data_IF_702132419868
#
_entry.id   IF_702132419868
#
_cell.length_a   1.000
_cell.length_b   1.000
_cell.length_c   1.000
_cell.angle_alpha   90.00
_cell.angle_beta   90.00
_cell.angle_gamma   90.00
#
_symmetry.space_group_name_H-M   'P 1'
#
loop_
_entity.id
_entity.type
_entity.pdbx_description
1 polymer ?
#
# COMPACT_ATOMS: atom_id res chain seq x y z
N UNK A 1 -25.76 -9.02 -13.78
CA UNK A 1 -25.18 -8.90 -12.93
C UNK A 1 -24.34 -9.83 -12.73
N UNK A 2 -23.04 -9.44 -12.16
CA UNK A 2 -21.82 -10.44 -11.49
C UNK A 2 -22.26 -10.57 -10.62
N UNK A 3 -22.23 -12.15 -10.04
CA UNK A 3 -22.22 -12.53 -8.57
C UNK A 3 -20.61 -11.65 -7.72
N UNK A 4 -20.74 -11.24 -6.95
CA UNK A 4 -19.85 -10.60 -5.84
C UNK A 4 -19.22 -11.71 -5.35
N UNK A 5 -17.28 -12.22 -6.12
CA UNK A 5 -17.06 -13.20 -5.54
C UNK A 5 -17.01 -13.31 -3.72
N UNK A 6 -17.29 -14.33 -3.39
CA UNK A 6 -17.26 -14.55 -2.22
C UNK A 6 -15.56 -15.03 -1.56
N UNK A 7 -15.05 -13.88 -0.62
CA UNK A 7 -13.77 -14.17 -0.07
C UNK A 7 -13.80 -14.72 1.11
N UNK A 8 -14.41 -15.05 2.24
CA UNK A 8 -14.83 -15.11 2.99
C UNK A 8 -14.59 -16.77 3.32
N UNK A 9 -14.43 -17.34 2.17
CA UNK A 9 -13.92 -18.51 1.62
C UNK A 9 -12.02 -18.82 1.84
N UNK A 10 -11.54 -17.12 1.66
CA UNK A 10 -9.93 -17.66 1.74
C UNK A 10 -9.24 -17.51 2.71
N UNK A 11 -8.69 -18.60 3.22
CA UNK A 11 -7.56 -18.72 4.65
C UNK A 11 -7.32 -17.20 5.24
N UNK A 12 -6.92 -16.32 4.22
CA UNK A 12 -6.22 -15.09 5.03
C UNK A 12 -7.65 -13.73 5.01
N UNK A 13 -8.80 -13.90 5.13
CA UNK A 13 -9.99 -13.36 4.96
C UNK A 13 -10.08 -12.72 6.60
N UNK A 14 -10.11 -11.51 6.59
CA UNK A 14 -10.19 -10.93 8.06
C UNK A 14 -11.39 -10.06 8.39
N UNK A 15 -12.26 -9.69 6.91
CA UNK A 15 -13.28 -9.01 7.17
C UNK A 15 -13.38 -8.06 6.13
N UNK A 16 -14.75 -7.17 6.06
CA UNK A 16 -14.67 -6.00 5.21
C UNK A 16 -15.97 -5.57 5.35
N UNK A 17 -15.67 -4.38 5.08
CA UNK A 17 -17.18 -3.16 4.72
C UNK A 17 -18.19 -3.79 4.25
N UNK A 18 -19.32 -3.50 4.52
CA UNK A 18 -20.48 -3.64 3.42
C UNK A 18 -20.60 -3.14 1.77
N UNK A 19 -20.96 -4.01 1.14
CA UNK A 19 -20.42 -4.06 -0.38
C UNK A 19 -19.33 -3.82 -0.75
N UNK A 20 -18.65 -4.08 0.14
CA UNK A 20 -16.77 -3.67 -0.36
C UNK A 20 -16.22 -3.10 -0.53
N UNK A 21 -16.69 -1.68 0.23
CA UNK A 21 -15.84 -0.79 0.10
C UNK A 21 -14.91 -0.76 0.82
N UNK A 22 -14.17 -1.45 1.83
CA UNK A 22 -12.98 -1.60 2.18
C UNK A 22 -13.33 -3.50 2.77
N UNK A 23 -11.66 -3.58 2.79
CA UNK A 23 -11.77 -5.24 3.23
C UNK A 23 -10.17 -5.45 3.85
N UNK A 24 -10.02 -6.34 4.58
CA UNK A 24 -8.33 -6.83 5.20
C UNK A 24 -8.28 -8.11 5.24
N UNK A 25 -7.00 -8.24 4.85
CA UNK A 25 -6.74 -10.06 4.24
C UNK A 25 -5.49 -10.04 5.88
N UNK A 26 -5.09 -11.07 6.70
CA UNK A 26 -4.66 -11.23 7.47
C UNK A 26 -3.22 -12.67 6.86
N UNK A 27 -2.16 -11.88 7.02
CA UNK A 27 -1.32 -13.09 6.51
C UNK A 27 0.61 -13.26 7.18
N UNK A 28 0.62 -14.31 7.47
CA UNK A 28 2.00 -14.72 7.77
C UNK A 28 3.02 -15.03 6.44
N UNK A 29 3.76 -13.84 6.31
CA UNK A 29 5.49 -14.27 5.47
C UNK A 29 6.35 -14.67 6.18
N UNK A 30 6.66 -16.05 6.06
CA UNK A 30 7.77 -16.61 7.18
C UNK A 30 7.30 -16.13 8.18
N UNK A 31 8.26 -15.28 9.53
CA UNK A 31 8.06 -15.39 10.96
C UNK A 31 7.00 -13.82 11.60
N UNK A 32 7.08 -12.99 9.93
CA UNK A 32 6.43 -11.62 10.23
C UNK A 32 4.98 -11.85 9.52
N UNK A 33 4.32 -11.41 10.42
CA UNK A 33 2.78 -10.82 10.53
C UNK A 33 2.21 -9.57 9.81
N UNK A 34 1.46 -9.77 8.32
CA UNK A 34 0.97 -8.91 7.95
C UNK A 34 -0.58 -8.21 8.16
N UNK A 35 -0.95 -7.55 8.07
CA UNK A 35 -2.26 -6.98 7.37
C UNK A 35 -2.11 -6.40 6.35
N UNK A 36 -2.69 -6.73 5.24
CA UNK A 36 -3.27 -5.90 4.29
C UNK A 36 -4.73 -5.52 3.80
N UNK A 37 -4.79 -3.89 4.25
CA UNK A 37 -6.21 -3.58 4.56
C UNK A 37 -6.36 -2.33 2.85
N UNK A 38 -7.52 -2.91 2.44
CA UNK A 38 -7.69 -1.50 1.08
C UNK A 38 -9.10 -0.71 1.61
N UNK A 39 -9.21 0.58 0.84
CA UNK A 39 -10.38 0.97 0.87
C UNK A 39 -10.53 1.42 -0.55
N UNK A 40 -11.99 1.68 -1.31
CA UNK A 40 -12.51 2.52 -2.20
C UNK A 40 -12.35 3.49 -2.48
N UNK A 41 -12.37 4.21 -3.91
CA UNK A 41 -12.31 6.02 -4.00
C UNK A 41 -13.42 6.41 -2.99
N UNK A 42 -13.21 7.67 -3.45
CA UNK A 42 -14.18 8.38 -2.12
C UNK A 42 -14.41 8.28 -0.64
N UNK A 43 -13.35 8.15 -0.20
CA UNK A 43 -13.46 7.65 1.06
C UNK A 43 -14.30 8.66 2.25
N UNK A 44 -14.98 7.99 2.52
CA UNK A 44 -16.03 8.92 3.74
C UNK A 44 -15.27 8.85 4.60
N UNK A 45 -16.02 9.69 5.61
CA UNK A 45 -15.09 9.34 7.29
C UNK A 45 -16.00 8.19 7.67
N UNK A 46 -16.73 7.23 7.70
CA UNK A 46 -17.10 5.93 7.77
C UNK A 46 -15.88 5.33 7.62
N UNK A 47 -15.52 5.38 6.19
CA UNK A 47 -14.66 4.32 5.63
C UNK A 47 -13.18 4.59 6.89
N UNK A 48 -12.98 5.90 6.62
CA UNK A 48 -11.40 6.37 7.63
C UNK A 48 -11.96 5.99 9.25
N UNK A 49 -12.78 5.73 9.47
CA UNK A 49 -12.82 5.30 11.24
C UNK A 49 -12.86 3.87 11.10
N UNK A 50 -13.49 3.15 10.07
CA UNK A 50 -13.54 1.79 10.09
C UNK A 50 -11.93 1.32 10.13
N UNK A 51 -10.91 1.53 8.80
CA UNK A 51 -9.55 1.59 8.65
C UNK A 51 -9.14 1.70 9.66
N UNK A 52 -8.70 2.89 10.55
CA UNK A 52 -8.53 3.17 11.89
C UNK A 52 -8.79 2.08 13.27
N UNK A 53 -9.86 1.50 13.22
CA UNK A 53 -10.40 0.90 14.07
C UNK A 53 -9.69 -0.51 13.58
N UNK A 54 -9.70 -1.09 12.23
CA UNK A 54 -8.92 -2.14 12.11
C UNK A 54 -7.52 -2.34 12.15
N UNK A 55 -6.73 -1.14 12.00
CA UNK A 55 -5.24 -0.42 12.19
C UNK A 55 -5.23 -1.13 13.70
N UNK A 56 -5.79 -0.17 14.64
CA UNK A 56 -5.51 -0.58 16.25
C UNK A 56 -6.07 -1.72 17.08
N UNK A 57 -7.09 -2.40 15.65
CA UNK A 57 -7.16 -4.08 16.23
C UNK A 57 -5.98 -5.37 16.18
N UNK A 58 -5.18 -4.55 14.97
CA UNK A 58 -4.11 -5.54 14.90
C UNK A 58 -2.75 -4.31 15.01
N UNK A 59 -2.74 -4.07 16.26
CA UNK A 59 -1.17 -3.45 16.21
C UNK A 59 0.04 -3.91 16.09
N UNK A 60 -0.10 -5.29 16.65
CA UNK A 60 1.01 -6.22 16.63
C UNK A 60 1.47 -6.66 14.95
N UNK A 61 0.63 -5.84 13.89
CA UNK A 61 0.78 -6.57 12.49
C UNK A 61 1.51 -5.61 11.53
N UNK A 62 2.27 -5.87 10.69
CA UNK A 62 2.64 -4.89 9.79
C UNK A 62 2.09 -4.67 8.76
N UNK A 63 1.25 -3.03 9.14
CA UNK A 63 0.52 -2.49 7.64
C UNK A 63 0.55 -2.49 6.63
N UNK A 64 0.38 -3.04 5.24
CA UNK A 64 0.02 -2.56 4.30
C UNK A 64 -1.36 -1.74 3.73
N UNK A 65 -1.50 -0.56 3.31
CA UNK A 65 -2.65 -0.05 3.39
C UNK A 65 -2.69 0.29 1.98
N UNK A 66 -3.41 -0.55 0.86
CA UNK A 66 -3.74 -0.53 -0.58
C UNK A 66 -4.69 0.67 -0.45
N UNK A 67 -4.47 1.45 -1.12
CA UNK A 67 -5.49 3.11 -1.34
C UNK A 67 -5.80 3.48 -2.69
N UNK A 68 -6.72 4.30 -3.36
CA UNK A 68 -6.83 4.37 -4.74
C UNK A 68 -5.93 5.89 -5.29
N UNK A 69 -5.96 6.82 -3.98
CA UNK A 69 -5.33 7.74 -4.27
C UNK A 69 -4.90 8.29 -2.94
N UNK A 70 -3.72 8.22 -3.08
CA UNK A 70 -2.86 8.79 -1.35
C UNK A 70 -1.57 9.58 -1.70
N UNK A 71 -0.39 9.32 -2.92
CA UNK A 71 0.26 10.42 -3.20
C UNK A 71 -0.13 10.98 -4.13
N UNK A 72 0.64 12.41 -4.57
CA UNK A 72 0.52 12.98 -5.99
C UNK A 72 1.78 13.21 -6.81
N UNK A 73 1.85 13.25 -8.00
CA UNK A 73 2.71 13.51 -8.13
C UNK A 73 3.91 14.88 -8.59
N UNK A 74 3.28 15.79 -8.59
CA UNK A 74 3.82 16.92 -8.10
C UNK A 74 3.55 16.95 -6.47
N UNK A 75 4.53 18.85 -5.76
CA UNK A 75 3.84 19.58 -5.25
C UNK A 75 2.49 19.90 -4.74
N UNK A 76 1.24 19.44 -5.29
CA UNK A 76 0.08 19.52 -5.28
C UNK A 76 -0.56 18.97 -3.79
N UNK A 77 -1.42 20.45 -3.68
CA UNK A 77 -1.93 20.25 -2.33
C UNK A 77 -2.48 18.81 -2.43
N UNK A 78 -2.81 18.08 -1.28
CA UNK A 78 -3.62 16.55 -0.97
C UNK A 78 -5.30 16.94 -1.14
N UNK A 79 -5.17 15.87 -1.85
CA UNK A 79 -7.01 15.71 -2.05
C UNK A 79 -7.19 15.46 -0.55
N UNK A 80 -8.65 16.12 -0.44
CA UNK A 80 -9.89 15.23 0.35
C UNK A 80 -9.52 13.58 1.40
N UNK A 81 -8.93 12.72 0.08
CA UNK A 81 -9.00 11.15 0.07
C UNK A 81 -7.22 11.11 0.40
N UNK A 82 -6.53 11.85 -0.05
CA UNK A 82 -4.90 11.54 0.25
C UNK A 82 -5.11 12.23 1.79
N UNK A 83 -5.43 13.50 2.34
CA UNK A 83 -5.23 13.63 3.11
C UNK A 83 -6.01 13.05 4.98
N UNK A 84 -6.84 12.47 4.49
CA UNK A 84 -7.61 11.96 5.28
C UNK A 84 -7.29 10.56 5.66
N UNK A 85 -6.26 10.11 4.27
CA UNK A 85 -5.71 8.58 4.71
C UNK A 85 -3.84 9.01 5.48
N UNK A 86 -3.25 10.09 4.89
CA UNK A 86 -2.25 10.78 5.89
C UNK A 86 -1.96 10.86 7.41
N UNK A 87 -3.69 11.23 7.53
CA UNK A 87 -4.25 11.40 8.82
C UNK A 87 -4.19 9.95 9.46
N UNK A 88 -4.63 9.22 9.33
CA UNK A 88 -4.81 7.59 9.45
C UNK A 88 -3.92 6.91 9.30
N UNK A 89 -2.68 6.92 8.21
CA UNK A 89 -1.29 6.75 8.54
C UNK A 89 -0.41 7.17 9.55
N UNK A 90 -0.46 8.35 10.21
CA UNK A 90 -0.09 8.55 11.33
C UNK A 90 -0.22 8.41 12.16
N UNK A 91 -1.78 8.44 12.52
CA UNK A 91 -2.32 8.27 14.13
C UNK A 91 -1.58 6.23 14.21
N UNK A 92 -1.78 5.32 12.91
CA UNK A 92 -1.40 4.30 13.35
C UNK A 92 0.33 3.78 13.19
N UNK A 93 1.15 3.61 14.54
CA UNK A 93 2.25 2.84 14.11
C UNK A 93 2.82 1.64 13.71
N UNK A 94 1.89 0.93 13.20
CA UNK A 94 1.59 -0.02 12.73
C UNK A 94 1.88 -0.40 11.10
N UNK A 95 1.30 0.78 10.50
CA UNK A 95 1.73 0.90 8.97
C UNK A 95 2.97 1.29 8.43
N UNK A 96 3.28 0.40 7.73
CA UNK A 96 4.86 0.62 6.97
C UNK A 96 5.20 0.60 5.90
N UNK A 97 3.88 0.41 5.26
CA UNK A 97 3.98 0.47 3.37
C UNK A 97 2.36 0.98 3.00
N UNK A 98 2.55 1.54 2.02
CA UNK A 98 1.14 2.56 1.32
C UNK A 98 1.22 2.21 -0.39
N UNK A 99 0.17 1.52 -0.75
CA UNK A 99 0.27 1.20 -2.17
C UNK A 99 -0.82 2.16 -2.79
N UNK A 100 -0.49 2.69 -3.81
CA UNK A 100 -1.35 3.62 -4.31
C UNK A 100 -1.79 3.63 -6.08
N UNK A 101 -2.59 4.35 -6.70
CA UNK A 101 -2.91 4.89 -7.91
C UNK A 101 -3.44 6.29 -8.68
N UNK A 102 -3.90 5.97 -9.18
CA UNK A 102 -5.08 7.12 -9.42
C UNK A 102 -4.39 8.68 -10.10
N UNK A 103 -3.14 8.29 -9.81
CA UNK A 103 -1.98 9.49 -10.61
C UNK A 103 -1.28 8.69 -11.87
N UNK A 104 -2.11 9.18 -12.96
CA UNK A 104 -0.93 8.17 -14.02
C UNK A 104 0.59 8.54 -13.76
N UNK A 105 1.43 7.17 -13.59
CA UNK A 105 2.64 7.72 -13.33
C UNK A 105 3.32 6.53 -12.45
N UNK A 106 4.33 7.14 -12.13
CA UNK A 106 5.07 6.29 -10.85
C UNK A 106 5.65 7.14 -9.92
N UNK A 107 5.74 7.06 -8.34
CA UNK A 107 6.56 7.42 -7.56
C UNK A 107 6.51 6.69 -6.83
N UNK A 108 7.63 6.99 -5.66
CA UNK A 108 8.03 6.49 -4.71
C UNK A 108 8.30 7.54 -3.43
N UNK A 109 7.72 7.33 -1.86
CA UNK A 109 8.41 8.53 -0.90
C UNK A 109 8.41 7.28 0.07
N UNK A 110 9.47 7.97 1.05
CA UNK A 110 10.09 7.67 2.15
C UNK A 110 9.43 8.85 3.33
N UNK A 111 8.28 8.42 3.86
CA UNK A 111 7.94 9.37 4.90
C UNK A 111 8.30 9.32 5.89
N UNK A 112 8.17 10.20 6.78
CA UNK A 112 9.06 10.42 7.95
C UNK A 112 7.85 10.85 9.24
N UNK A 113 7.89 9.63 10.22
CA UNK A 113 6.27 9.50 10.94
C UNK A 113 7.61 9.55 12.56
N UNK A 114 7.14 11.03 13.67
CA UNK A 114 7.50 11.18 14.69
C UNK A 114 6.09 10.68 15.59
N UNK A 115 6.18 9.27 15.80
CA UNK A 115 4.57 8.46 16.34
C UNK A 115 4.66 9.01 17.88
N UNK A 116 5.09 9.53 18.23
CA UNK A 116 5.39 9.97 19.97
C UNK A 116 5.77 11.66 20.39
N UNK A 117 5.68 12.04 19.03
CA UNK A 117 5.95 13.73 19.42
C UNK A 117 6.80 14.22 19.86
N UNK A 118 7.84 13.40 20.11
CA UNK A 118 9.70 13.88 21.07
C UNK A 118 10.46 14.71 20.40
N UNK A 119 10.18 14.89 18.62
CA UNK A 119 11.11 15.20 17.59
C UNK A 119 11.60 14.68 16.96
N UNK A 120 11.57 13.71 17.28
CA UNK A 120 12.56 12.41 16.22
C UNK A 120 11.74 11.12 15.97
N UNK A 121 11.91 10.80 14.38
CA UNK A 121 11.14 9.66 14.00
C UNK A 121 11.21 8.82 14.08
N UNK A 122 10.04 7.90 14.71
CA UNK A 122 10.06 6.34 15.35
C UNK A 122 10.11 5.23 13.64
N UNK A 123 9.48 5.69 12.93
CA UNK A 123 9.62 4.61 11.86
C UNK A 123 9.56 5.52 10.33
N UNK A 124 9.71 5.00 9.15
CA UNK A 124 9.69 5.51 7.73
C UNK A 124 8.09 4.31 7.02
N UNK A 125 7.23 5.47 6.54
CA UNK A 125 6.66 4.56 5.51
C UNK A 125 6.78 4.66 4.09
N UNK A 126 6.68 3.81 3.60
CA UNK A 126 7.09 3.61 2.03
C UNK A 126 6.06 3.65 1.31
N UNK A 127 6.23 4.55 1.03
CA UNK A 127 4.40 5.08 0.08
C UNK A 127 5.01 4.73 -1.40
N UNK A 128 4.35 4.34 -2.56
CA UNK A 128 4.16 3.84 -3.53
C UNK A 128 3.46 3.79 -4.63
N UNK A 129 3.53 4.64 -5.24
CA UNK A 129 2.23 5.42 -6.33
C UNK A 129 3.08 4.39 -7.73
N UNK A 130 1.66 3.37 -8.12
CA UNK A 130 1.51 2.88 -9.54
C UNK A 130 0.71 2.88 -10.91
N UNK A 131 0.49 3.68 -11.23
CA UNK A 131 -0.70 3.61 -12.28
C UNK A 131 -0.22 3.71 -13.62
N UNK A 132 -0.28 2.82 -14.79
CA UNK A 132 0.25 2.34 -16.07
C UNK A 132 -1.13 2.72 -17.27
N UNK A 133 -2.39 3.62 -17.19
CA UNK A 133 -3.18 3.30 -17.67
C UNK A 133 -3.08 4.46 -18.19
N UNK A 134 -2.50 5.65 -18.55
CA UNK A 134 -1.95 6.19 -19.96
C UNK A 134 -1.08 6.01 -20.69
N UNK A 135 -0.33 5.10 -20.48
CA UNK A 135 0.82 4.78 -21.26
C UNK A 135 0.21 4.30 -22.35
N UNK A 136 0.98 3.83 -23.79
CA UNK A 136 0.41 2.86 -24.67
C UNK A 136 0.09 1.92 -24.51
N UNK A 137 -1.11 1.47 -25.63
CA UNK A 137 -1.85 0.18 -25.38
C UNK A 137 -2.50 0.12 -23.92
N UNK A 138 -2.51 1.36 -23.17
CA UNK A 138 -3.31 1.23 -21.99
C UNK A 138 -2.64 0.63 -20.81
N UNK A 139 -1.16 0.60 -20.66
CA UNK A 139 -0.20 0.19 -20.03
C UNK A 139 0.24 -1.32 -20.61
N UNK A 140 0.63 -1.29 -21.73
CA UNK A 140 1.39 -2.27 -22.30
C UNK A 140 1.32 -3.25 -21.37
N UNK A 141 0.58 -3.62 -20.75
CA UNK A 141 0.30 -5.29 -19.94
C UNK A 141 1.51 -4.54 -18.51
N UNK A 142 1.92 -3.97 -18.41
CA UNK A 142 3.05 -3.74 -17.50
C UNK A 142 2.50 -4.05 -15.67
N UNK A 143 3.49 -4.86 -14.94
CA UNK A 143 2.65 -4.69 -13.92
C UNK A 143 3.89 -4.50 -12.84
N UNK A 144 3.29 -3.82 -11.22
CA UNK A 144 4.50 -3.55 -10.48
C UNK A 144 4.37 -5.02 -9.68
N UNK A 145 5.76 -5.56 -9.71
CA UNK A 145 5.69 -6.76 -8.66
C UNK A 145 7.09 -6.66 -7.38
N UNK A 146 5.77 -6.73 -6.48
CA UNK A 146 6.77 -6.92 -4.90
C UNK A 146 7.40 -7.97 -4.09
N UNK A 147 8.51 -8.00 -4.01
CA UNK A 147 8.89 -9.34 -3.69
C UNK A 147 9.04 -9.37 -2.28
N UNK A 148 8.86 -10.02 -1.10
CA UNK A 148 9.46 -9.43 0.49
C UNK A 148 9.74 -10.91 0.51
N UNK A 149 11.21 -10.58 1.21
CA UNK A 149 11.96 -11.82 1.46
C UNK A 149 12.40 -11.60 3.28
N UNK A 150 11.98 -12.31 3.81
CA UNK A 150 12.32 -12.75 5.65
C UNK A 150 13.50 -12.76 5.95
N UNK A 151 13.93 -13.64 5.36
CA UNK A 151 15.33 -14.06 5.50
C UNK A 151 16.10 -13.00 4.97
N UNK A 152 16.68 -12.54 4.20
CA UNK A 152 17.47 -11.70 3.41
C UNK A 152 17.30 -10.11 4.25
N UNK A 153 16.12 -9.76 4.39
CA UNK A 153 15.54 -8.69 5.50
C UNK A 153 14.95 -7.36 3.88
N UNK A 154 14.39 -8.18 2.91
CA UNK A 154 14.54 -7.01 1.51
C UNK A 154 13.47 -7.16 1.44
N UNK A 155 12.80 -5.64 0.83
CA UNK A 155 11.44 -5.39 -0.03
C UNK A 155 11.61 -5.29 -1.24
N UNK A 156 11.48 -5.78 -2.40
CA UNK A 156 11.91 -5.87 -3.82
C UNK A 156 11.01 -5.36 -4.38
N UNK A 157 11.06 -4.16 -5.59
CA UNK A 157 9.85 -3.86 -6.30
C UNK A 157 10.72 -4.03 -7.57
N UNK A 158 10.05 -4.26 -8.67
CA UNK A 158 10.23 -4.48 -10.24
C UNK A 158 9.14 -4.04 -10.91
N UNK A 159 9.05 -3.79 -11.95
CA UNK A 159 8.10 -4.11 -12.89
C UNK A 159 8.39 -4.99 -14.27
N UNK A 160 7.07 -5.64 -14.93
CA UNK A 160 7.95 -6.64 -15.58
C UNK A 160 6.16 -6.38 -16.38
N UNK A 161 6.04 -6.12 -18.12
CA UNK A 161 5.03 -6.87 -18.99
C UNK A 161 5.36 -8.34 -19.57
N UNK A 162 4.32 -9.36 -18.97
CA UNK A 162 4.25 -10.55 -19.99
C UNK A 162 3.96 -10.25 -21.37
N UNK A 163 2.86 -8.82 -21.87
CA UNK A 163 2.86 -9.26 -23.17
C UNK A 163 4.49 -8.55 -23.95
N UNK A 164 5.30 -7.46 -23.56
CA UNK A 164 6.20 -7.74 -24.06
C UNK A 164 7.42 -8.29 -24.05
N UNK A 165 7.75 -8.99 -22.80
CA UNK A 165 8.40 -9.50 -21.97
C UNK A 165 9.56 -9.01 -21.55
N UNK A 166 9.31 -7.58 -20.73
CA UNK A 166 10.43 -6.57 -20.84
C UNK A 166 10.05 -6.22 -19.46
N UNK A 167 11.41 -5.71 -18.71
CA UNK A 167 11.03 -5.29 -17.80
C UNK A 167 12.02 -3.72 -17.60
N UNK A 168 10.79 -2.60 -16.66
CA UNK A 168 10.90 -1.04 -17.11
C UNK A 168 10.25 -0.66 -18.24
N UNK A 169 9.12 -0.10 -18.03
CA UNK A 169 8.70 0.66 -18.85
C UNK A 169 9.56 2.08 -19.45
N UNK A 170 9.63 2.41 -18.05
CA UNK A 170 10.42 3.96 -17.92
C UNK A 170 11.92 4.08 -18.41
N UNK A 171 12.63 5.10 -18.89
CA UNK A 171 14.20 4.70 -19.13
C UNK A 171 14.95 5.02 -17.67
N UNK A 172 14.16 5.63 -16.87
CA UNK A 172 15.05 5.51 -15.38
C UNK A 172 14.26 4.00 -14.81
N UNK A 173 15.11 3.22 -14.45
CA UNK A 173 14.76 1.79 -14.22
C UNK A 173 14.62 2.39 -12.69
N UNK A 174 15.31 3.25 -12.36
CA UNK A 174 15.48 3.36 -10.74
C UNK A 174 13.81 3.92 -9.64
N UNK A 175 12.95 4.37 -10.66
CA UNK A 175 11.88 4.82 -10.24
C UNK A 175 10.55 3.02 -10.26
N UNK A 176 11.29 2.38 -11.39
CA UNK A 176 10.36 1.06 -11.09
C UNK A 176 11.11 -0.70 -10.81
N UNK A 177 12.34 -0.33 -10.64
CA UNK A 177 13.04 -1.51 -10.18
C UNK A 177 14.47 -1.17 -8.84
N UNK A 178 14.04 -1.46 -7.80
CA UNK A 178 14.75 -1.29 -6.80
C UNK A 178 14.72 -1.99 -5.71
N UNK A 179 15.75 -1.57 -4.50
CA UNK A 179 15.73 -2.62 -3.25
C UNK A 179 15.47 -1.68 -1.98
N UNK A 180 14.73 -1.92 -1.17
CA UNK A 180 14.60 -1.49 0.06
C UNK A 180 14.57 -1.95 1.49
N UNK A 181 15.33 -1.76 2.69
CA UNK A 181 15.06 -2.68 3.71
C UNK A 181 13.76 -3.06 4.09
N UNK A 182 13.65 -4.16 4.31
CA UNK A 182 12.33 -5.18 4.99
C UNK A 182 12.07 -3.76 6.48
N UNK A 183 11.09 -3.41 6.13
CA UNK A 183 10.37 -2.62 7.52
C UNK A 183 9.36 -3.06 8.14
N UNK A 184 9.33 -3.62 9.48
CA UNK A 184 8.34 -4.33 10.11
C UNK A 184 8.15 -3.87 11.58
N UNK A 185 7.17 -4.00 11.59
CA UNK A 185 6.68 -3.69 13.38
C UNK A 185 7.28 -5.02 14.20
N UNK A 186 8.21 -4.71 15.34
CA UNK A 186 8.82 -5.75 16.04
C UNK A 186 7.92 -6.86 16.11
N UNK A 187 7.73 -7.90 16.04
CA UNK A 187 7.35 -9.34 16.44
C UNK A 187 7.08 -9.59 17.86
N UNK A 188 6.39 -10.32 18.93
CA UNK A 188 6.82 -10.46 19.97
C UNK A 188 7.65 -12.05 20.04
#
# INVERSE_FOLDING_TARGET
>A
MMLRQNYESYPTFGGEQPLGRGRYDLVTIGHEDYILLGVGYSVQRTDAAWLDSVLKQYPDRTAILLAHWYLELDDQVFSADSAVLHEIVAANPNVRYVLCGHRHGMKHVAELYDDNNDGTNDRTVQAIMVDYQTLPDGGSGYLMIITIDPVTREFKITSYSPVLDDYNFFPDESIETYTLPLSTVAGK
#
